data_IF_677660610210
#
_entry.id   IF_677660610210
#
_cell.length_a   1.000
_cell.length_b   1.000
_cell.length_c   1.000
_cell.angle_alpha   90.00
_cell.angle_beta   90.00
_cell.angle_gamma   90.00
#
_symmetry.space_group_name_H-M   'P 1'
#
loop_
_entity.id
_entity.type
_entity.pdbx_description
1 polymer ?
#
# COMPACT_ATOMS: atom_id res chain seq x y z
N UNK A 1 -50.56 9.18 22.07
CA UNK A 1 -49.45 9.69 22.56
C UNK A 1 -49.38 10.81 22.39
N UNK A 2 -49.28 11.55 23.27
CA UNK A 2 -49.24 12.61 23.64
C UNK A 2 -47.30 13.53 23.27
N UNK A 3 -47.46 13.68 22.54
CA UNK A 3 -46.08 14.05 22.14
C UNK A 3 -45.61 15.82 22.79
N UNK A 4 -44.57 15.01 23.83
CA UNK A 4 -43.93 16.64 25.07
C UNK A 4 -42.89 17.01 23.86
N UNK A 5 -43.59 17.93 23.21
CA UNK A 5 -42.41 18.81 22.51
C UNK A 5 -41.63 19.97 23.57
N UNK A 6 -41.60 19.74 24.59
CA UNK A 6 -40.52 20.37 25.41
C UNK A 6 -39.12 19.52 25.91
N UNK A 7 -39.50 18.44 26.34
CA UNK A 7 -38.30 17.68 26.59
C UNK A 7 -38.09 15.82 25.49
N UNK A 8 -37.27 16.10 24.92
CA UNK A 8 -37.01 15.21 23.39
C UNK A 8 -37.15 13.97 24.40
N UNK A 9 -37.50 12.63 23.46
CA UNK A 9 -36.81 11.45 23.93
C UNK A 9 -35.61 11.21 23.31
N UNK A 10 -34.72 10.05 23.37
CA UNK A 10 -33.94 9.65 22.95
C UNK A 10 -33.75 9.78 21.23
N UNK A 11 -35.03 8.66 21.42
CA UNK A 11 -35.39 8.37 19.58
C UNK A 11 -35.84 9.61 18.86
N UNK A 12 -36.35 10.53 19.51
CA UNK A 12 -36.63 11.54 18.69
C UNK A 12 -35.32 12.80 18.14
N UNK A 13 -34.70 12.65 19.25
CA UNK A 13 -33.47 13.73 18.95
C UNK A 13 -32.53 12.80 18.18
N UNK A 14 -32.59 11.29 18.26
CA UNK A 14 -31.82 10.70 17.08
C UNK A 14 -32.41 11.07 15.86
N UNK A 15 -34.01 10.88 15.76
CA UNK A 15 -34.31 10.98 14.42
C UNK A 15 -34.41 12.50 13.74
N UNK A 16 -33.89 13.86 14.57
CA UNK A 16 -34.07 15.24 14.27
C UNK A 16 -32.43 14.77 13.59
N UNK A 17 -31.17 14.70 14.66
CA UNK A 17 -30.08 14.61 14.23
C UNK A 17 -29.43 13.50 13.26
N UNK A 18 -30.15 12.99 12.96
CA UNK A 18 -29.81 11.82 11.71
C UNK A 18 -28.72 10.88 12.56
N UNK A 19 -29.02 10.25 13.35
CA UNK A 19 -27.86 9.39 14.08
C UNK A 19 -28.98 8.27 14.60
N UNK A 20 -28.19 7.30 15.77
CA UNK A 20 -29.21 6.41 16.35
C UNK A 20 -29.23 6.78 17.84
N UNK A 21 -30.45 6.24 17.99
CA UNK A 21 -30.46 6.38 19.23
C UNK A 21 -29.95 6.06 20.66
N UNK A 22 -29.35 5.11 20.00
CA UNK A 22 -27.72 4.07 20.83
C UNK A 22 -26.54 5.28 21.29
N UNK A 23 -26.15 5.79 19.96
CA UNK A 23 -25.30 7.08 19.49
C UNK A 23 -25.61 8.19 20.47
N UNK A 24 -27.19 8.42 20.95
CA UNK A 24 -27.18 9.63 21.37
C UNK A 24 -26.79 9.37 22.94
N UNK A 25 -27.19 8.54 23.69
CA UNK A 25 -26.72 7.67 24.94
C UNK A 25 -25.84 7.23 24.99
N UNK A 26 -24.45 7.21 24.25
CA UNK A 26 -23.38 7.41 24.30
C UNK A 26 -22.44 8.53 24.62
N UNK A 27 -23.27 9.31 23.78
CA UNK A 27 -22.63 11.14 24.11
C UNK A 27 -23.01 11.73 25.02
N UNK A 28 -24.10 11.08 25.97
CA UNK A 28 -24.41 11.41 27.31
C UNK A 28 -23.68 10.86 28.38
N UNK A 29 -23.59 9.25 27.91
CA UNK A 29 -22.46 8.80 29.25
C UNK A 29 -21.26 9.39 29.16
N UNK A 30 -20.48 9.93 27.81
CA UNK A 30 -19.08 10.62 27.91
C UNK A 30 -19.50 12.11 28.48
N UNK A 31 -20.52 12.53 28.65
CA UNK A 31 -20.92 14.35 29.01
C UNK A 31 -21.29 14.84 28.36
N UNK A 32 -20.73 14.52 26.70
CA UNK A 32 -20.83 15.57 25.76
C UNK A 32 -22.38 16.02 25.22
N UNK A 33 -23.24 15.37 26.20
CA UNK A 33 -24.81 16.21 25.45
C UNK A 33 -25.47 15.62 27.05
N UNK A 34 -26.37 16.89 27.06
CA UNK A 34 -27.32 16.58 28.39
C UNK A 34 -28.34 15.67 29.00
N UNK A 35 -28.51 15.15 30.50
CA UNK A 35 -29.28 14.45 30.56
C UNK A 35 -30.62 14.12 30.16
N UNK A 36 -31.49 12.84 30.11
CA UNK A 36 -32.77 12.95 30.12
C UNK A 36 -33.62 13.81 30.65
N UNK A 37 -34.34 14.25 30.04
CA UNK A 37 -35.16 15.54 30.80
C UNK A 37 -34.92 16.94 30.24
N UNK A 38 -33.81 17.08 29.27
CA UNK A 38 -33.41 18.63 28.97
C UNK A 38 -34.04 19.08 27.91
N UNK A 39 -33.93 20.03 27.49
CA UNK A 39 -34.98 20.42 26.83
C UNK A 39 -34.36 20.70 25.42
N UNK A 40 -35.13 20.74 24.32
CA UNK A 40 -34.60 20.69 22.56
C UNK A 40 -33.61 21.45 22.48
N UNK A 41 -33.77 22.68 23.51
CA UNK A 41 -32.45 24.20 23.02
C UNK A 41 -31.53 23.88 23.55
N UNK A 42 -30.97 22.89 25.13
CA UNK A 42 -30.11 22.47 25.35
C UNK A 42 -29.20 21.32 24.84
N UNK A 43 -30.31 20.28 24.00
CA UNK A 43 -29.54 19.26 22.99
C UNK A 43 -29.00 19.71 21.97
N UNK A 44 -29.92 20.71 21.01
CA UNK A 44 -29.60 21.32 20.22
C UNK A 44 -28.11 22.44 20.25
N UNK A 45 -27.47 23.07 21.21
CA UNK A 45 -26.32 23.51 21.39
C UNK A 45 -25.99 23.05 21.73
N UNK A 46 -25.92 21.87 22.76
CA UNK A 46 -24.43 20.83 22.75
C UNK A 46 -24.22 20.34 21.96
N UNK A 47 -25.01 20.42 20.59
CA UNK A 47 -24.82 19.51 19.53
C UNK A 47 -24.22 20.23 19.11
N UNK A 48 -24.59 21.49 18.65
CA UNK A 48 -23.63 22.21 17.51
C UNK A 48 -21.95 22.41 18.44
N UNK A 49 -22.20 22.71 19.61
CA UNK A 49 -20.71 22.73 20.42
C UNK A 49 -19.82 21.92 19.83
N UNK A 50 -20.55 20.39 20.05
CA UNK A 50 -19.79 19.31 19.52
C UNK A 50 -19.42 19.28 18.12
N UNK A 51 -20.21 19.98 17.48
CA UNK A 51 -19.78 19.85 15.61
C UNK A 51 -18.98 20.70 15.50
N UNK A 52 -18.70 22.21 16.30
CA UNK A 52 -18.57 23.32 15.73
C UNK A 52 -17.44 23.85 16.69
N UNK A 53 -17.80 23.40 17.54
CA UNK A 53 -16.32 23.66 19.20
C UNK A 53 -15.20 23.14 18.79
N UNK A 54 -14.96 21.75 18.04
CA UNK A 54 -13.73 21.76 17.96
C UNK A 54 -13.50 21.82 16.42
N UNK A 55 -12.87 23.19 16.17
CA UNK A 55 -12.24 24.06 15.16
C UNK A 55 -10.53 24.13 15.99
N UNK A 56 -10.48 24.27 17.22
CA UNK A 56 -9.62 24.74 17.91
C UNK A 56 -8.13 23.94 18.56
N UNK A 57 -8.81 22.41 18.36
CA UNK A 57 -7.69 21.73 19.38
C UNK A 57 -7.26 21.03 18.22
N UNK A 58 -6.26 21.38 16.45
CA UNK A 58 -5.79 20.98 16.10
C UNK A 58 -3.93 20.87 16.66
N UNK A 59 -3.65 21.56 17.80
CA UNK A 59 -2.31 21.15 17.99
C UNK A 59 -1.43 20.02 18.03
N UNK A 60 -2.47 18.79 19.32
CA UNK A 60 -0.97 17.86 18.82
C UNK A 60 -1.28 17.07 17.76
N UNK A 61 -2.06 17.22 16.67
CA UNK A 61 -2.52 16.67 15.40
C UNK A 61 -1.07 17.09 14.56
N UNK A 62 -0.97 18.31 14.53
CA UNK A 62 -0.13 18.83 13.41
C UNK A 62 1.20 19.22 13.65
N UNK A 63 1.54 18.60 14.95
CA UNK A 63 2.91 18.30 15.51
C UNK A 63 3.09 16.81 15.31
N UNK A 64 2.51 15.95 14.79
CA UNK A 64 2.38 14.57 14.53
C UNK A 64 2.48 14.30 13.31
N UNK A 65 1.93 14.97 12.45
CA UNK A 65 2.00 15.28 10.96
C UNK A 65 3.54 15.79 10.39
N UNK A 66 3.69 17.02 11.25
CA UNK A 66 4.88 17.47 10.85
C UNK A 66 6.30 16.53 10.62
N UNK A 67 6.42 16.27 12.43
CA UNK A 67 7.22 14.59 12.18
C UNK A 67 7.31 14.12 11.68
N UNK A 68 5.81 13.40 11.28
CA UNK A 68 5.95 12.49 9.79
C UNK A 68 6.56 12.77 8.71
N UNK A 69 5.89 14.17 8.16
CA UNK A 69 6.24 14.98 7.21
C UNK A 69 7.90 15.14 6.86
N UNK A 70 8.53 15.28 8.26
CA UNK A 70 9.73 15.36 8.32
C UNK A 70 10.43 14.25 7.75
N UNK A 71 10.14 13.20 8.85
CA UNK A 71 11.07 11.73 8.47
C UNK A 71 10.41 10.96 7.09
N UNK A 72 9.56 11.87 6.60
CA UNK A 72 9.08 11.17 4.60
C UNK A 72 10.63 12.10 3.85
N UNK A 73 10.40 13.21 4.15
CA UNK A 73 11.46 14.31 3.67
C UNK A 73 12.83 13.85 3.82
N UNK A 74 13.43 13.64 5.05
CA UNK A 74 14.30 12.83 5.27
C UNK A 74 15.11 11.83 4.43
N UNK A 75 13.71 10.50 4.76
CA UNK A 75 13.93 9.40 3.75
C UNK A 75 14.44 10.16 2.06
N UNK A 76 13.23 10.80 2.01
CA UNK A 76 13.45 11.25 0.57
C UNK A 76 14.94 11.40 0.25
N UNK A 77 15.27 12.77 1.18
CA UNK A 77 16.83 13.22 0.55
C UNK A 77 18.13 12.30 1.04
N UNK A 78 17.15 11.07 1.94
CA UNK A 78 18.60 10.09 2.03
C UNK A 78 18.62 9.12 0.74
N UNK A 79 17.30 8.43 0.10
CA UNK A 79 17.30 8.09 -1.01
C UNK A 79 18.15 9.17 -2.94
N UNK A 80 17.69 9.84 -2.33
CA UNK A 80 17.92 11.39 -3.37
C UNK A 80 19.85 11.04 -3.15
N UNK A 81 20.48 11.73 -2.00
CA UNK A 81 22.07 11.07 -1.69
C UNK A 81 22.46 10.04 -2.40
N UNK A 82 21.59 8.82 -1.56
CA UNK A 82 22.40 7.51 -2.52
C UNK A 82 22.44 7.26 -3.55
N UNK A 83 20.98 8.11 -4.59
CA UNK A 83 21.17 8.10 -5.73
C UNK A 83 22.48 8.82 -6.28
N UNK A 84 22.49 9.86 -5.99
CA UNK A 84 23.75 10.80 -6.38
C UNK A 84 25.22 10.08 -5.88
N UNK A 85 25.36 9.19 -4.96
CA UNK A 85 26.77 8.56 -4.36
C UNK A 85 26.71 7.11 -5.62
N UNK A 86 25.34 6.86 -6.21
CA UNK A 86 25.32 5.42 -6.94
C UNK A 86 25.48 4.32 -5.84
N UNK A 87 25.20 4.49 -4.80
CA UNK A 87 24.85 3.47 -3.86
C UNK A 87 23.73 2.76 -3.84
N UNK A 88 22.87 3.46 -4.60
CA UNK A 88 21.48 2.63 -4.86
C UNK A 88 21.62 1.99 -6.68
N UNK A 89 21.36 0.62 -7.02
CA UNK A 89 21.80 0.20 -8.30
C UNK A 89 20.30 0.26 -8.97
N UNK A 90 20.20 0.89 -10.34
CA UNK A 90 19.56 1.05 -11.09
C UNK A 90 18.83 -0.90 -11.27
N UNK A 91 17.41 -0.20 -11.51
CA UNK A 91 16.59 -1.29 -12.15
C UNK A 91 17.00 -2.15 -13.28
N UNK A 92 16.72 -0.79 -14.35
CA UNK A 92 17.23 -0.79 -15.07
C UNK A 92 18.57 -2.18 -15.28
N UNK A 93 19.57 -1.47 -15.22
CA UNK A 93 20.96 -1.50 -14.81
C UNK A 93 21.29 -3.18 -14.77
N UNK A 94 20.82 -3.69 -13.39
CA UNK A 94 20.14 -4.76 -12.85
C UNK A 94 19.80 -5.63 -13.74
N UNK A 95 18.64 -5.26 -14.30
CA UNK A 95 17.98 -5.90 -15.41
C UNK A 95 19.03 -6.67 -16.52
N UNK A 96 19.84 -5.24 -17.45
CA UNK A 96 20.58 -5.73 -18.19
C UNK A 96 21.56 -6.46 -17.80
N UNK A 97 22.50 -6.21 -16.71
CA UNK A 97 23.70 -6.96 -16.27
C UNK A 97 23.42 -8.63 -16.15
N UNK A 98 22.23 -8.97 -15.76
CA UNK A 98 21.16 -10.58 -15.66
C UNK A 98 21.20 -10.93 -16.53
N UNK A 99 20.52 -10.05 -17.92
CA UNK A 99 20.30 -10.38 -19.22
C UNK A 99 21.85 -10.91 -19.48
N UNK A 100 22.63 -10.04 -19.73
CA UNK A 100 24.14 -10.28 -20.32
C UNK A 100 24.67 -11.52 -19.76
N UNK A 101 24.23 -11.95 -18.67
CA UNK A 101 25.11 -13.05 -18.14
C UNK A 101 24.51 -14.64 -18.36
N UNK A 102 22.84 -14.38 -18.38
CA UNK A 102 22.49 -15.51 -19.42
C UNK A 102 22.72 -15.50 -20.76
N UNK A 103 22.83 -14.19 -21.52
CA UNK A 103 22.91 -14.92 -22.98
C UNK A 103 24.39 -15.21 -23.29
N UNK A 104 25.38 -14.97 -22.09
CA UNK A 104 26.67 -15.60 -21.94
C UNK A 104 27.23 -16.98 -21.60
N UNK A 105 25.80 -17.64 -20.80
CA UNK A 105 25.52 -18.62 -20.56
C UNK A 105 25.57 -19.32 -21.57
N UNK A 106 24.22 -18.90 -22.56
CA UNK A 106 23.36 -19.59 -23.54
C UNK A 106 24.86 -19.95 -24.88
N UNK A 107 25.32 -18.85 -24.59
CA UNK A 107 26.50 -18.78 -25.66
C UNK A 107 27.47 -19.99 -25.39
N UNK A 108 27.80 -20.05 -24.48
CA UNK A 108 28.46 -21.16 -23.74
C UNK A 108 28.27 -22.15 -23.66
N UNK A 109 26.86 -22.73 -23.88
CA UNK A 109 25.75 -24.02 -23.89
C UNK A 109 25.67 -24.47 -25.32
N UNK A 110 25.47 -23.85 -25.93
CA UNK A 110 25.61 -23.78 -27.87
C UNK A 110 27.19 -24.29 -27.98
N UNK A 111 28.05 -23.57 -27.45
CA UNK A 111 29.61 -24.18 -27.91
C UNK A 111 29.93 -25.73 -27.14
N UNK A 112 29.23 -26.54 -26.80
CA UNK A 112 29.30 -27.47 -26.28
C UNK A 112 29.41 -28.85 -26.95
N UNK A 113 28.12 -28.50 -27.91
CA UNK A 113 28.35 -29.85 -29.08
C UNK A 113 29.32 -29.99 -29.95
N UNK A 114 30.10 -28.80 -30.11
CA UNK A 114 31.36 -28.56 -30.57
C UNK A 114 32.49 -29.29 -29.91
N UNK A 115 32.63 -29.45 -28.75
CA UNK A 115 33.14 -29.76 -27.48
C UNK A 115 33.22 -31.17 -27.88
N UNK A 116 32.23 -31.89 -27.98
CA UNK A 116 31.53 -33.37 -27.44
C UNK A 116 31.99 -33.97 -28.90
N UNK A 117 32.10 -33.16 -30.49
CA UNK A 117 32.31 -33.68 -31.50
C UNK A 117 32.32 -35.06 -32.01
N UNK A 118 33.64 -35.26 -31.44
CA UNK A 118 34.54 -36.34 -31.20
C UNK A 118 33.99 -37.79 -30.59
N UNK A 119 33.29 -37.53 -29.53
CA UNK A 119 32.15 -38.48 -28.38
C UNK A 119 31.79 -39.74 -29.22
N UNK A 120 31.55 -40.70 -28.59
CA UNK A 120 30.47 -41.41 -28.76
C UNK A 120 29.13 -41.03 -29.39
N UNK A 121 28.19 -41.42 -30.40
CA UNK A 121 27.38 -41.31 -30.40
C UNK A 121 26.24 -41.08 -29.37
N UNK A 122 26.21 -42.03 -28.73
CA UNK A 122 24.82 -42.22 -27.36
C UNK A 122 25.31 -41.35 -26.70
N UNK A 123 26.58 -41.20 -26.25
CA UNK A 123 26.96 -39.48 -24.80
C UNK A 123 26.90 -38.84 -25.88
N UNK A 124 26.83 -38.39 -27.24
CA UNK A 124 26.55 -37.03 -27.77
C UNK A 124 25.22 -36.86 -27.75
N UNK A 125 23.94 -37.76 -27.96
CA UNK A 125 22.62 -37.59 -27.83
C UNK A 125 22.29 -37.10 -26.52
N UNK A 126 22.81 -38.08 -25.26
CA UNK A 126 22.78 -37.34 -24.25
C UNK A 126 22.84 -36.47 -23.87
N UNK A 127 24.27 -35.50 -24.13
CA UNK A 127 25.13 -34.07 -23.76
C UNK A 127 23.16 -33.13 -24.99
N UNK A 128 23.50 -33.64 -25.90
CA UNK A 128 22.56 -32.91 -26.70
C UNK A 128 21.05 -32.39 -26.36
N UNK A 129 20.33 -33.45 -25.60
CA UNK A 129 19.42 -33.53 -24.83
C UNK A 129 19.80 -32.40 -23.73
N UNK A 130 20.34 -32.95 -22.47
CA UNK A 130 21.02 -32.13 -21.48
C UNK A 130 20.85 -30.68 -21.83
N UNK A 131 21.42 -30.29 -22.74
CA UNK A 131 21.70 -28.75 -23.26
C UNK A 131 20.35 -28.46 -23.91
N UNK A 132 19.49 -28.65 -24.36
CA UNK A 132 18.19 -28.65 -25.22
C UNK A 132 17.37 -28.44 -23.95
N UNK A 133 17.04 -29.37 -22.99
CA UNK A 133 16.30 -29.19 -21.41
C UNK A 133 16.94 -27.96 -20.44
N UNK A 134 18.25 -28.25 -20.68
CA UNK A 134 18.69 -26.63 -19.86
C UNK A 134 18.56 -25.33 -20.59
N UNK A 135 18.47 -25.03 -21.98
CA UNK A 135 18.35 -23.80 -22.79
C UNK A 135 16.54 -23.83 -22.61
N UNK A 136 15.87 -24.42 -22.50
CA UNK A 136 14.43 -24.36 -22.59
C UNK A 136 14.03 -24.00 -21.33
N UNK A 137 14.52 -24.51 -19.84
CA UNK A 137 14.51 -23.90 -19.08
C UNK A 137 15.20 -22.36 -18.12
N UNK A 138 16.22 -22.01 -19.51
CA UNK A 138 16.62 -20.61 -18.91
C UNK A 138 15.99 -19.87 -20.10
N UNK A 139 14.93 -20.42 -20.85
CA UNK A 139 14.22 -19.62 -22.41
C UNK A 139 12.69 -19.36 -21.21
N UNK A 140 12.37 -20.82 -20.51
CA UNK A 140 10.56 -20.83 -19.80
C UNK A 140 10.74 -20.24 -18.15
N UNK A 141 12.36 -19.75 -17.84
CA UNK A 141 12.51 -19.32 -16.26
C UNK A 141 12.33 -17.59 -16.66
N UNK A 142 11.34 -16.96 -16.44
CA UNK A 142 11.31 -16.30 -15.21
C UNK A 142 12.12 -14.73 -14.95
N UNK A 143 11.77 -13.95 -15.99
CA UNK A 143 12.28 -12.77 -16.31
C UNK A 143 10.70 -11.81 -15.77
N UNK A 144 9.54 -12.56 -16.23
CA UNK A 144 8.65 -12.17 -16.13
C UNK A 144 7.99 -12.66 -14.81
N UNK A 145 7.81 -13.77 -14.55
CA UNK A 145 7.32 -14.09 -13.09
C UNK A 145 7.99 -14.17 -11.86
N UNK A 146 9.50 -14.03 -11.52
CA UNK A 146 10.35 -13.57 -10.51
C UNK A 146 9.87 -11.51 -10.64
N UNK A 147 9.47 -11.20 -11.69
CA UNK A 147 9.73 -9.66 -11.56
C UNK A 147 8.00 -9.25 -11.49
N UNK A 148 7.24 -10.18 -11.83
CA UNK A 148 5.55 -9.85 -11.64
C UNK A 148 5.02 -10.51 -10.25
N UNK A 149 6.23 -11.38 -9.63
CA UNK A 149 5.38 -11.61 -8.33
C UNK A 149 5.48 -10.57 -7.39
N UNK A 150 6.47 -9.85 -7.65
CA UNK A 150 6.89 -7.87 -6.30
C UNK A 150 6.27 -7.06 -7.18
N UNK A 151 5.42 -6.88 -8.14
CA UNK A 151 5.02 -5.97 -8.78
C UNK A 151 2.99 -5.87 -9.10
N UNK A 152 2.98 -6.34 -7.41
CA UNK A 152 1.05 -6.87 -7.37
C UNK A 152 1.33 -6.23 -5.61
N UNK A 153 1.20 -4.83 -5.92
CA UNK A 153 1.48 -3.91 -4.73
C UNK A 153 1.57 -2.22 -4.40
N UNK A 154 1.49 -1.93 -5.91
CA UNK A 154 1.26 -0.12 -6.07
C UNK A 154 1.41 0.30 -7.34
N UNK A 155 0.22 0.55 -7.51
CA UNK A 155 -0.11 2.05 -8.20
C UNK A 155 -1.58 1.77 -9.30
N UNK A 156 -2.83 1.61 -8.51
CA UNK A 156 -3.71 2.28 -8.95
C UNK A 156 -3.53 3.65 -8.69
N UNK A 157 -3.21 4.73 -9.11
CA UNK A 157 -2.95 6.07 -9.27
C UNK A 157 -3.64 6.63 -10.76
N UNK A 158 -4.62 6.81 -10.87
CA UNK A 158 -5.33 7.85 -11.91
C UNK A 158 -3.99 9.29 -12.40
N UNK A 159 -3.78 8.89 -13.51
CA UNK A 159 -3.83 10.61 -14.10
C UNK A 159 -4.66 10.76 -15.33
N UNK A 160 -5.89 11.15 -15.65
CA UNK A 160 -7.01 11.77 -16.82
C UNK A 160 -5.75 12.99 -17.45
N UNK A 161 -5.67 12.95 -18.51
CA UNK A 161 -6.04 14.72 -19.29
C UNK A 161 -7.64 14.36 -19.56
#
# INVERSE_FOLDING_TARGET
MDIDLSEPTRPQLAALLGVSSRWIGELRSQGDMPADGASWAENLEAWIDLKVGDQDSDAPKLEVERARLAREQADAKAMDNAQRRKELASLPDMTLAVMTVIAAAVARLQLVGAAVAKSDAKLRQRIDNAIADALDELSMARVQEQTGGLIDGSEAGEAGD
#
